data_IF_075294654979
#
_entry.id   IF_075294654979
#
_cell.length_a   1.000
_cell.length_b   1.000
_cell.length_c   1.000
_cell.angle_alpha   90.00
_cell.angle_beta   90.00
_cell.angle_gamma   90.00
#
_symmetry.space_group_name_H-M   'P 1'
#
loop_
_entity.id
_entity.type
_entity.pdbx_description
1 polymer ?
#
# COMPACT_ATOMS: atom_id res chain seq x y z
N UNK A 1 12.71 16.45 5.57
CA UNK A 1 12.58 14.66 5.24
C UNK A 1 11.07 14.51 6.26
N UNK A 2 9.84 14.20 5.44
CA UNK A 2 9.01 13.78 5.71
C UNK A 2 9.08 12.29 6.79
N UNK A 3 8.47 12.65 8.05
CA UNK A 3 8.55 11.34 8.38
C UNK A 3 7.25 10.36 8.09
N UNK A 4 7.06 9.91 7.10
CA UNK A 4 5.74 8.73 6.77
C UNK A 4 5.22 8.53 8.21
N UNK A 5 3.89 8.56 8.15
CA UNK A 5 3.23 8.78 9.26
C UNK A 5 3.21 7.60 10.13
N UNK A 6 3.03 7.42 11.70
CA UNK A 6 2.87 5.75 12.26
C UNK A 6 1.62 5.14 11.58
N UNK A 7 0.98 5.80 10.70
CA UNK A 7 -0.46 4.82 10.13
C UNK A 7 0.64 4.11 8.98
N UNK A 8 -0.21 2.40 8.57
CA UNK A 8 0.33 1.59 7.87
C UNK A 8 -1.08 1.33 6.79
N UNK A 9 -0.60 1.31 5.80
CA UNK A 9 -2.26 0.91 4.60
C UNK A 9 -1.29 -0.61 3.93
N UNK A 10 -2.19 -1.36 4.25
CA UNK A 10 -1.99 -2.32 3.11
C UNK A 10 -3.03 -2.43 2.08
N UNK A 11 -2.39 -2.71 0.69
CA UNK A 11 -3.46 -2.90 -0.03
C UNK A 11 -3.20 -3.92 -0.78
N UNK A 12 -4.28 -4.59 -1.13
CA UNK A 12 -4.14 -6.34 -1.57
C UNK A 12 -4.80 -6.11 -2.58
N UNK A 13 -4.78 -6.55 -4.17
CA UNK A 13 -5.28 -6.84 -5.43
C UNK A 13 -4.10 -7.33 -6.77
N UNK A 14 -4.74 -8.55 -6.84
CA UNK A 14 -3.72 -9.60 -7.87
C UNK A 14 -3.22 -8.69 -8.96
N UNK A 15 -3.98 -7.52 -9.40
CA UNK A 15 -3.33 -7.11 -10.56
C UNK A 15 -2.43 -5.65 -9.85
N UNK A 16 -1.77 -5.55 -10.90
CA UNK A 16 -0.16 -4.98 -10.82
C UNK A 16 -0.78 -3.44 -10.88
N UNK A 17 -1.53 -3.14 -11.87
CA UNK A 17 -2.01 -1.77 -12.00
C UNK A 17 -2.72 -1.07 -11.34
N UNK A 18 -4.12 -1.82 -10.45
CA UNK A 18 -5.04 -1.35 -9.78
C UNK A 18 -3.84 -0.91 -8.26
N UNK A 19 -2.80 -1.82 -7.73
CA UNK A 19 -1.86 -1.50 -7.06
C UNK A 19 -1.16 -0.36 -7.33
N UNK A 20 -0.85 -0.08 -8.32
CA UNK A 20 0.01 1.36 -8.87
C UNK A 20 -0.90 2.73 -8.32
N UNK A 21 -2.69 2.48 -9.15
CA UNK A 21 -3.28 3.62 -9.24
C UNK A 21 -3.99 3.32 -7.57
N UNK A 22 -3.97 2.77 -6.87
CA UNK A 22 -4.31 3.17 -5.31
C UNK A 22 -3.00 4.03 -4.67
N UNK A 23 -1.82 3.04 -4.98
CA UNK A 23 -0.71 3.95 -4.43
C UNK A 23 -0.58 5.69 -4.48
N UNK A 24 -0.77 5.72 -6.44
CA UNK A 24 -1.02 7.41 -6.63
C UNK A 24 -2.12 7.97 -5.97
N UNK A 25 -2.88 7.29 -5.71
CA UNK A 25 -4.30 8.14 -5.28
C UNK A 25 -4.26 8.64 -3.04
N UNK A 26 -3.14 7.65 -2.90
CA UNK A 26 -3.06 7.47 -1.72
C UNK A 26 -1.53 8.31 -1.20
N UNK A 27 -0.57 8.93 -2.13
CA UNK A 27 0.80 9.50 -2.27
C UNK A 27 0.58 10.11 -0.88
N UNK A 28 -0.30 11.54 -1.53
CA UNK A 28 -0.59 12.51 -0.74
C UNK A 28 -0.89 12.71 0.80
N UNK A 29 -1.47 11.13 1.05
CA UNK A 29 -1.72 11.02 2.29
C UNK A 29 0.15 10.49 3.15
N UNK A 30 0.22 11.29 4.17
CA UNK A 30 1.41 10.95 4.75
C UNK A 30 1.31 9.75 5.45
N UNK A 31 1.46 8.53 4.64
CA UNK A 31 1.05 7.66 5.30
C UNK A 31 2.57 6.01 4.65
N UNK A 32 2.16 5.41 5.50
CA UNK A 32 3.01 4.02 4.80
C UNK A 32 2.47 3.13 4.05
N UNK A 33 2.59 2.92 2.90
CA UNK A 33 2.31 2.15 1.90
C UNK A 33 3.08 0.65 1.68
N UNK A 34 1.94 -0.45 2.49
CA UNK A 34 2.28 -1.73 2.12
C UNK A 34 1.71 -2.31 1.00
N UNK A 35 1.99 -3.51 -0.02
CA UNK A 35 1.42 -3.78 -1.33
C UNK A 35 1.56 -5.42 -1.01
N UNK A 36 0.22 -6.15 -1.42
CA UNK A 36 0.75 -7.58 -1.85
C UNK A 36 -0.27 -8.01 -3.28
N UNK A 37 0.01 -8.41 -4.20
CA UNK A 37 -0.92 -9.51 -4.86
C UNK A 37 -1.98 -10.60 -4.90
N UNK A 38 -1.63 -10.90 -3.18
CA UNK A 38 -2.58 -11.85 -2.75
C UNK A 38 -3.10 -11.88 -1.67
N UNK A 39 -3.66 -12.51 -0.86
CA UNK A 39 -4.65 -12.34 0.23
C UNK A 39 -2.74 -13.50 1.22
N UNK A 40 -2.62 -14.57 0.33
CA UNK A 40 -1.15 -15.26 1.46
C UNK A 40 -0.30 -14.37 1.51
N UNK A 41 0.55 -13.75 0.65
CA UNK A 41 1.16 -12.71 0.97
C UNK A 41 1.21 -11.48 1.58
N UNK A 42 -0.23 -11.08 1.86
CA UNK A 42 -0.85 -9.99 2.72
C UNK A 42 -0.64 -11.08 4.20
N UNK A 43 -1.04 -11.86 4.36
CA UNK A 43 -0.66 -12.58 5.54
C UNK A 43 0.64 -12.66 5.80
N UNK A 44 1.92 -12.49 5.32
CA UNK A 44 3.31 -13.02 5.57
C UNK A 44 4.19 -11.60 6.18
N UNK A 45 3.01 -10.35 5.66
CA UNK A 45 3.92 -9.20 5.67
C UNK A 45 3.93 -8.57 6.83
#
# INVERSE_FOLDING_TARGET
>A
MKNKSDINILIVDDRQDNLLVLESLLEDMDCNIIKATSGNEALSL
#
